data_IF_143190741040
#
_entry.id   IF_143190741040
#
_cell.length_a   1.000
_cell.length_b   1.000
_cell.length_c   1.000
_cell.angle_alpha   90.00
_cell.angle_beta   90.00
_cell.angle_gamma   90.00
#
_symmetry.space_group_name_H-M   'P 1'
#
loop_
_entity.id
_entity.type
_entity.pdbx_description
1 polymer ?
#
# COMPACT_ATOMS: atom_id res chain seq x y z
N UNK A 1 10.93 -5.91 19.58
CA UNK A 1 11.13 -5.09 19.04
C UNK A 1 10.59 -3.69 18.62
N UNK A 2 9.29 -3.79 18.81
CA UNK A 2 8.81 -2.19 18.57
C UNK A 2 8.11 -1.81 16.96
N UNK A 3 8.25 -3.34 16.20
CA UNK A 3 8.08 -2.76 14.31
C UNK A 3 6.61 -3.29 14.44
N UNK A 4 5.56 -2.81 14.71
CA UNK A 4 4.41 -3.54 14.12
C UNK A 4 3.55 -3.19 13.47
N UNK A 5 4.50 -2.31 12.08
CA UNK A 5 3.74 -2.50 10.77
C UNK A 5 4.31 -3.27 10.16
N UNK A 6 3.48 -4.63 9.19
CA UNK A 6 3.85 -4.94 8.73
C UNK A 6 3.46 -4.97 6.98
N UNK A 7 4.33 -5.10 6.20
CA UNK A 7 3.56 -5.11 4.52
C UNK A 7 3.61 -6.23 3.82
N UNK A 8 2.66 -6.67 3.21
CA UNK A 8 2.52 -7.86 2.05
C UNK A 8 1.60 -7.56 1.04
N UNK A 9 1.11 -8.25 0.39
CA UNK A 9 0.26 -7.90 -0.91
C UNK A 9 -0.05 -9.39 -1.61
N UNK A 10 -1.09 -9.23 -2.48
CA UNK A 10 -1.64 -10.59 -2.85
C UNK A 10 -0.82 -11.03 -3.94
N UNK A 11 -0.12 -10.53 -4.20
CA UNK A 11 0.80 -10.65 -5.52
C UNK A 11 2.20 -11.44 -4.85
N UNK A 12 2.38 -11.21 -3.47
CA UNK A 12 3.60 -11.89 -3.09
C UNK A 12 3.64 -13.70 -2.75
N UNK A 13 4.17 -14.14 -3.95
CA UNK A 13 4.15 -15.74 -3.92
C UNK A 13 2.64 -15.86 -4.07
N UNK A 14 1.62 -15.20 -4.65
CA UNK A 14 0.26 -15.47 -4.87
C UNK A 14 -0.55 -15.59 -4.03
N UNK A 15 -0.76 -14.93 -2.94
CA UNK A 15 -0.97 -14.92 -1.67
C UNK A 15 -0.15 -16.05 -0.35
N UNK A 16 0.71 -16.78 -1.03
CA UNK A 16 1.40 -17.17 0.52
C UNK A 16 2.23 -16.30 1.30
N UNK A 17 2.86 -15.31 0.90
CA UNK A 17 2.76 -14.33 2.15
C UNK A 17 1.80 -13.78 3.24
N UNK A 18 0.98 -13.62 2.87
CA UNK A 18 -0.54 -13.28 3.33
C UNK A 18 -0.49 -14.37 4.48
N UNK A 19 -0.04 -15.98 4.04
CA UNK A 19 -0.89 -16.89 4.81
C UNK A 19 0.59 -17.09 5.52
N UNK A 20 1.55 -16.34 5.62
CA UNK A 20 2.93 -16.66 6.32
C UNK A 20 2.44 -15.55 7.91
N UNK A 21 1.97 -14.72 7.00
CA UNK A 21 1.84 -12.98 7.96
C UNK A 21 0.18 -13.46 9.00
N UNK A 22 -0.36 -13.93 8.24
CA UNK A 22 -1.04 -15.28 9.48
C UNK A 22 -0.71 -15.34 10.58
N UNK A 23 -0.33 -16.52 10.50
CA UNK A 23 0.63 -17.51 11.09
C UNK A 23 1.50 -16.34 12.38
N UNK A 24 2.31 -15.18 11.68
CA UNK A 24 2.90 -14.19 12.96
C UNK A 24 1.86 -13.49 13.39
N UNK A 25 0.68 -13.68 12.96
CA UNK A 25 0.20 -12.36 13.71
C UNK A 25 -0.58 -13.07 14.87
N UNK A 26 -0.46 -14.20 14.86
CA UNK A 26 -2.07 -15.13 15.62
C UNK A 26 -1.97 -14.59 16.82
N UNK A 27 -3.28 -14.42 17.17
CA UNK A 27 -3.31 -13.99 19.24
C UNK A 27 -3.27 -12.34 19.43
N UNK A 28 -2.26 -11.62 18.43
CA UNK A 28 -1.43 -10.21 18.28
C UNK A 28 -2.20 -9.61 17.16
N UNK A 29 -2.95 -9.87 16.82
CA UNK A 29 -3.62 -8.84 15.73
C UNK A 29 -3.84 -7.69 15.94
N UNK A 30 -4.54 -7.04 17.24
CA UNK A 30 -4.62 -5.75 17.23
C UNK A 30 -3.38 -4.98 17.91
N UNK A 31 -2.03 -5.86 18.12
CA UNK A 31 -1.02 -5.05 18.67
C UNK A 31 -0.06 -4.44 17.36
N UNK A 32 -0.84 -4.80 15.70
CA UNK A 32 -0.38 -4.95 14.59
C UNK A 32 -0.95 -3.53 13.52
N UNK A 33 -0.02 -3.05 12.36
CA UNK A 33 -0.46 -2.39 11.87
C UNK A 33 -0.53 -3.08 10.04
N UNK A 34 -1.51 -3.82 9.76
CA UNK A 34 -1.03 -4.42 8.67
C UNK A 34 -1.67 -4.24 7.42
N UNK A 35 -0.17 -3.75 6.39
CA UNK A 35 -0.65 -3.49 5.39
C UNK A 35 -0.54 -4.44 4.29
N UNK A 36 -2.11 -4.55 3.17
CA UNK A 36 -2.07 -5.51 1.79
C UNK A 36 -2.30 -4.77 0.98
N UNK A 37 -2.36 -5.30 -0.48
CA UNK A 37 -2.17 -4.52 -2.03
C UNK A 37 -2.78 -5.00 -2.74
N UNK A 38 -3.81 -4.37 -3.58
CA UNK A 38 -5.05 -5.25 -4.97
C UNK A 38 -3.92 -4.91 -5.94
N UNK A 39 -3.61 -5.79 -6.94
CA UNK A 39 -2.71 -5.86 -8.19
C UNK A 39 -4.07 -4.99 -8.88
N UNK A 40 -3.24 -3.90 -10.00
CA UNK A 40 -4.05 -3.41 -11.08
C UNK A 40 -5.16 -3.95 -11.78
N UNK A 41 -5.25 -5.12 -11.86
CA UNK A 41 -5.91 -6.20 -13.31
C UNK A 41 -7.05 -6.44 -11.97
N UNK A 42 -7.11 -5.93 -10.66
CA UNK A 42 -8.43 -6.20 -9.77
C UNK A 42 -8.75 -5.05 -9.54
N UNK A 43 -8.23 -3.50 -9.83
CA UNK A 43 -8.86 -2.42 -9.68
C UNK A 43 -10.20 -2.11 -9.99
N UNK A 44 -10.84 -2.81 -10.71
CA UNK A 44 -12.28 -2.58 -11.08
C UNK A 44 -12.85 -2.60 -9.74
N UNK A 45 -14.38 -1.70 -9.76
CA UNK A 45 -14.86 -1.91 -8.53
C UNK A 45 -15.67 -3.18 -7.58
N UNK A 46 -16.01 -3.97 -8.80
CA UNK A 46 -15.66 -5.14 -8.32
C UNK A 46 -14.59 -6.37 -7.78
N UNK A 47 -13.53 -5.69 -8.31
CA UNK A 47 -12.41 -6.40 -8.34
C UNK A 47 -12.00 -6.34 -7.21
N UNK A 48 -11.92 -4.93 -6.17
CA UNK A 48 -11.16 -4.65 -5.36
C UNK A 48 -11.89 -5.36 -4.26
N UNK A 49 -13.10 -5.16 -4.22
CA UNK A 49 -14.14 -6.13 -2.88
C UNK A 49 -13.59 -7.39 -3.14
N UNK A 50 -13.27 -8.26 -4.12
CA UNK A 50 -13.35 -9.77 -4.12
C UNK A 50 -11.65 -9.99 -4.21
N UNK A 51 -10.95 -8.85 -3.89
CA UNK A 51 -9.24 -9.15 -4.36
C UNK A 51 -9.18 -9.01 -2.11
N UNK A 52 -9.54 -7.85 -1.88
CA UNK A 52 -10.05 -7.32 -0.10
C UNK A 52 -10.35 -8.78 0.73
N UNK A 53 -11.22 -9.35 -0.16
CA UNK A 53 -12.14 -10.89 0.68
C UNK A 53 -11.09 -11.89 0.59
N UNK A 54 -10.71 -12.23 -0.63
CA UNK A 54 -9.34 -13.07 -0.52
C UNK A 54 -8.21 -13.22 0.16
N UNK A 55 -7.53 -11.71 0.53
CA UNK A 55 -6.49 -11.04 1.52
C UNK A 55 -6.91 -11.45 2.89
N UNK A 56 -7.89 -10.72 3.27
CA UNK A 56 -8.57 -11.06 4.76
C UNK A 56 -8.81 -12.74 5.14
N UNK A 57 -9.17 -13.20 4.20
CA UNK A 57 -9.40 -14.85 4.78
C UNK A 57 -7.71 -15.22 4.61
N UNK A 58 -6.72 -14.93 3.32
CA UNK A 58 -5.45 -15.35 3.60
C UNK A 58 -4.68 -15.10 4.74
N UNK A 59 -4.96 -13.88 5.17
CA UNK A 59 -4.62 -13.19 6.53
C UNK A 59 -5.13 -13.53 7.99
N UNK A 60 -6.44 -14.89 7.83
CA UNK A 60 -7.19 -15.00 8.63
C UNK A 60 -7.39 -13.59 9.53
N UNK A 61 -8.06 -12.72 9.19
CA UNK A 61 -8.46 -11.29 10.02
C UNK A 61 -9.45 -10.78 9.48
N UNK A 62 -10.19 -9.53 9.65
CA UNK A 62 -11.68 -9.38 9.60
C UNK A 62 -11.53 -8.21 9.03
N UNK A 63 -10.43 -7.88 9.24
CA UNK A 63 -10.16 -5.98 8.31
C UNK A 63 -8.14 -6.33 8.46
N UNK A 64 -8.11 -5.00 7.56
CA UNK A 64 -6.71 -4.48 6.58
C UNK A 64 -6.67 -2.87 7.38
N UNK A 65 -5.34 -2.47 8.08
CA UNK A 65 -5.41 -1.67 8.68
C UNK A 65 -5.25 -0.25 7.20
N UNK A 66 -4.43 -0.54 6.36
CA UNK A 66 -4.02 -0.54 5.28
C UNK A 66 -4.18 -0.85 4.14
N UNK A 67 -4.89 -0.86 2.90
CA UNK A 67 -5.25 -0.81 1.68
C UNK A 67 -4.40 -0.38 0.32
N UNK A 68 -3.65 -0.74 -0.35
CA UNK A 68 -2.83 -0.05 -1.42
C UNK A 68 -3.28 -0.09 -2.63
N UNK A 69 -3.50 0.41 -3.86
CA UNK A 69 -3.37 0.39 -5.10
C UNK A 69 -2.11 -0.21 -5.03
N UNK A 70 -1.44 -1.34 -5.97
CA UNK A 70 0.04 -1.76 -5.71
C UNK A 70 1.13 -1.02 -6.78
N UNK A 71 0.16 -0.82 -8.01
CA UNK A 71 0.74 0.26 -9.06
C UNK A 71 -0.36 1.23 -9.95
N UNK A 72 -0.26 1.99 -10.68
CA UNK A 72 -0.84 2.45 -12.04
C UNK A 72 -1.30 1.65 -12.75
N UNK A 73 -3.00 1.51 -13.43
CA UNK A 73 -3.56 0.27 -14.39
C UNK A 73 -4.31 1.23 -15.19
N UNK A 74 -4.69 0.26 -16.03
CA UNK A 74 -5.71 0.54 -17.27
C UNK A 74 -7.29 1.04 -16.28
N UNK A 75 -8.00 0.40 -14.95
CA UNK A 75 -9.00 0.60 -14.47
C UNK A 75 -9.10 2.14 -13.91
N UNK A 76 -9.63 3.34 -14.61
CA UNK A 76 -9.87 4.85 -13.88
C UNK A 76 -10.03 4.44 -12.44
N UNK A 77 -8.68 5.70 -12.20
CA UNK A 77 -8.67 5.65 -10.69
C UNK A 77 -9.73 5.91 -9.75
N UNK A 78 -11.05 6.79 -10.33
CA UNK A 78 -12.05 7.07 -9.52
C UNK A 78 -12.92 6.15 -9.24
N UNK A 79 -12.80 4.47 -10.04
CA UNK A 79 -13.51 3.61 -9.77
C UNK A 79 -12.75 2.58 -8.78
N UNK A 80 -11.79 2.65 -8.76
CA UNK A 80 -10.74 2.03 -7.30
C UNK A 80 -11.03 2.53 -6.23
N UNK A 81 -11.23 4.26 -6.38
CA UNK A 81 -11.21 5.28 -5.11
C UNK A 81 -12.96 4.92 -4.64
N UNK A 82 -13.72 4.81 -5.37
CA UNK A 82 -14.71 4.40 -5.07
C UNK A 82 -14.82 3.29 -4.18
N UNK A 83 -14.42 2.12 -4.57
CA UNK A 83 -14.27 0.99 -4.16
C UNK A 83 -13.46 0.73 -3.14
N UNK A 84 -12.53 1.70 -2.52
CA UNK A 84 -11.42 2.22 -1.26
C UNK A 84 -12.44 2.38 -0.41
N UNK A 85 -13.88 3.11 -0.75
CA UNK A 85 -13.92 4.08 0.02
C UNK A 85 -15.46 3.06 0.88
N UNK A 86 -16.00 1.81 -0.39
CA UNK A 86 -17.26 1.49 0.13
C UNK A 86 -16.54 -0.01 1.19
N UNK A 87 -15.17 -0.38 1.02
CA UNK A 87 -14.89 -1.17 1.80
C UNK A 87 -14.26 -0.77 3.24
N UNK A 88 -13.85 0.89 3.50
CA UNK A 88 -13.54 1.94 4.59
C UNK A 88 -15.08 1.60 5.20
N UNK A 89 -15.91 2.36 4.36
CA UNK A 89 -17.41 2.23 5.20
C UNK A 89 -17.83 0.87 6.17
N UNK A 90 -17.44 -0.21 5.36
CA UNK A 90 -17.47 -1.70 5.97
C UNK A 90 -16.85 -2.19 7.19
N UNK A 91 -16.12 -1.41 7.08
CA UNK A 91 -14.61 -2.25 8.41
C UNK A 91 -13.72 -2.72 7.86
N UNK A 92 -14.35 -3.23 6.85
CA UNK A 92 -12.70 -4.26 5.96
C UNK A 92 -11.34 -3.95 5.67
N UNK A 93 -11.24 -2.61 5.62
CA UNK A 93 -10.14 -1.58 5.42
C UNK A 93 -10.61 -0.58 6.18
N UNK A 94 -9.21 -0.15 6.89
CA UNK A 94 -9.23 1.03 7.94
C UNK A 94 -9.13 2.37 7.46
N UNK A 95 -7.97 2.24 6.44
CA UNK A 95 -7.23 3.31 5.63
C UNK A 95 -7.09 2.70 4.03
N UNK A 96 -6.96 3.30 2.91
CA UNK A 96 -6.55 3.42 1.91
C UNK A 96 -5.11 4.14 1.50
N UNK A 97 -4.43 3.63 0.66
CA UNK A 97 -3.28 4.53 0.15
C UNK A 97 -3.12 4.07 -1.53
N UNK A 98 -1.58 4.50 -2.04
CA UNK A 98 -1.50 3.99 -3.59
C UNK A 98 0.09 3.92 -2.98
N UNK A 99 0.67 3.26 -4.01
CA UNK A 99 2.05 2.55 -4.68
C UNK A 99 2.22 2.73 -6.02
N UNK A 100 3.44 3.49 -6.29
CA UNK A 100 4.40 3.63 -7.34
C UNK A 100 3.18 4.80 -7.78
N UNK A 101 3.10 5.70 -7.31
CA UNK A 101 2.57 6.49 -7.73
C UNK A 101 3.48 7.92 -8.26
N UNK A 102 3.47 8.41 -9.22
CA UNK A 102 4.60 9.52 -9.09
C UNK A 102 3.56 11.14 -8.72
N UNK A 103 4.66 11.99 -9.36
CA UNK A 103 3.85 13.29 -8.58
C UNK A 103 2.69 13.76 -9.54
N UNK A 104 2.43 13.78 -10.66
CA UNK A 104 1.29 13.97 -11.56
C UNK A 104 0.82 13.16 -11.17
N UNK A 105 0.26 11.76 -11.41
CA UNK A 105 -0.60 11.00 -10.89
C UNK A 105 -1.24 10.93 -9.44
N UNK A 106 -0.33 11.53 -8.81
CA UNK A 106 -0.69 11.96 -7.49
C UNK A 106 -1.28 13.43 -7.38
N UNK A 107 -1.58 14.04 -7.86
CA UNK A 107 -1.96 15.34 -8.45
C UNK A 107 -3.35 14.84 -8.95
N UNK A 108 -3.08 14.04 -9.60
CA UNK A 108 -4.76 13.56 -10.46
C UNK A 108 -5.89 12.71 -9.19
N UNK A 109 -4.94 11.70 -8.22
CA UNK A 109 -5.33 11.24 -7.98
C UNK A 109 -6.22 12.73 -6.50
N UNK A 110 -5.38 13.28 -5.89
CA UNK A 110 -5.84 13.95 -5.02
C UNK A 110 -7.40 15.28 -5.53
N UNK A 111 -7.46 15.11 -6.70
CA UNK A 111 -8.17 15.98 -7.74
C UNK A 111 -9.37 14.81 -7.97
N UNK A 112 -9.90 13.58 -7.36
CA UNK A 112 -11.14 13.15 -7.23
C UNK A 112 -11.79 13.28 -6.26
N UNK A 113 -13.22 12.75 -6.76
CA UNK A 113 -14.37 12.56 -5.69
C UNK A 113 -13.51 11.58 -4.38
N UNK A 114 -13.29 12.15 -2.78
CA UNK A 114 -13.11 11.38 -2.17
C UNK A 114 -11.25 11.09 -2.10
N UNK A 115 -10.78 11.63 -3.70
CA UNK A 115 -9.47 10.92 -3.65
C UNK A 115 -8.52 11.55 -2.27
N UNK A 116 -8.29 13.23 -2.17
CA UNK A 116 -7.65 13.70 -0.98
C UNK A 116 -7.87 12.23 0.29
N UNK A 117 -8.87 11.38 0.46
CA UNK A 117 -8.21 10.42 1.66
C UNK A 117 -7.06 9.68 1.62
N UNK A 118 -6.67 9.69 0.16
CA UNK A 118 -5.15 8.93 0.50
C UNK A 118 -3.91 9.34 1.78
N UNK A 119 -3.82 7.70 2.28
CA UNK A 119 -3.11 7.61 3.45
C UNK A 119 -1.66 7.96 3.18
N UNK A 120 -1.13 7.48 2.30
CA UNK A 120 0.13 7.17 1.84
C UNK A 120 0.43 6.92 0.39
N UNK A 121 1.96 7.07 -0.42
CA UNK A 121 2.30 6.39 -1.41
C UNK A 121 3.55 5.52 -0.39
N UNK A 122 3.28 4.64 -1.19
CA UNK A 122 4.58 3.71 -0.98
C UNK A 122 5.20 3.34 -2.16
N UNK A 123 6.37 3.83 -2.42
CA UNK A 123 7.62 4.23 -3.43
C UNK A 123 9.20 3.51 -3.17
N UNK A 124 9.44 3.32 -4.26
CA UNK A 124 11.42 2.84 -4.27
C UNK A 124 12.01 4.17 -3.64
N UNK A 125 12.69 4.12 -2.48
CA UNK A 125 13.48 5.05 -1.66
C UNK A 125 14.39 4.74 -0.85
N UNK A 126 15.83 5.17 -1.59
CA UNK A 126 16.63 4.50 -0.71
C UNK A 126 18.02 5.37 -1.28
N UNK A 127 19.26 5.09 -0.69
CA UNK A 127 20.83 5.85 -0.99
C UNK A 127 21.26 5.58 -2.37
N UNK A 128 20.33 4.99 -3.00
CA UNK A 128 21.14 4.57 -4.64
C UNK A 128 19.83 5.05 -5.04
N UNK A 129 18.16 5.20 -5.01
CA UNK A 129 17.37 5.58 -5.61
C UNK A 129 16.79 6.88 -4.73
N UNK A 130 17.03 8.10 -5.33
CA UNK A 130 16.58 9.11 -4.66
C UNK A 130 16.53 10.01 -5.51
N UNK A 131 15.20 9.45 -6.71
CA UNK A 131 14.62 10.15 -7.80
C UNK A 131 13.37 11.08 -6.63
N UNK A 132 12.82 10.41 -5.62
CA UNK A 132 11.28 11.08 -4.78
C UNK A 132 11.57 12.28 -4.51
N UNK A 133 13.03 12.69 -4.31
CA UNK A 133 13.68 14.28 -3.37
C UNK A 133 13.37 14.94 -4.40
N UNK A 134 13.22 15.23 -5.72
CA UNK A 134 13.26 15.84 -6.66
C UNK A 134 12.10 16.70 -6.49
N UNK A 135 11.16 15.76 -6.39
CA UNK A 135 9.65 16.60 -6.59
C UNK A 135 8.70 15.81 -5.67
N UNK A 136 8.16 14.32 -5.74
CA UNK A 136 7.12 13.85 -4.86
C UNK A 136 7.08 13.50 -3.34
N UNK A 137 8.98 13.85 -2.79
CA UNK A 137 8.99 13.99 -1.27
C UNK A 137 8.63 15.39 -0.97
N UNK A 138 8.77 16.26 -1.64
CA UNK A 138 8.62 17.44 -1.08
C UNK A 138 6.88 17.75 -1.41
N UNK A 139 6.49 17.34 -2.86
CA UNK A 139 4.84 17.57 -2.99
C UNK A 139 4.00 17.00 -1.77
N UNK A 140 4.21 15.57 -1.18
CA UNK A 140 4.07 14.41 -0.11
C UNK A 140 4.04 15.43 0.96
N UNK A 141 5.12 15.80 1.06
CA UNK A 141 5.65 16.23 2.77
C UNK A 141 4.31 17.59 2.49
N UNK A 142 4.60 18.79 1.81
CA UNK A 142 3.19 19.88 2.19
C UNK A 142 1.83 19.55 2.06
N UNK A 143 1.36 18.17 1.67
CA UNK A 143 0.33 17.90 2.32
C UNK A 143 -0.25 16.52 3.00
N UNK A 144 0.96 16.52 4.14
CA UNK A 144 1.22 15.40 4.83
C UNK A 144 0.57 14.85 4.62
N UNK A 145 0.94 13.79 3.11
CA UNK A 145 0.83 12.21 2.98
C UNK A 145 2.24 11.82 3.14
N UNK A 146 2.32 10.62 4.14
CA UNK A 146 4.01 10.19 4.73
C UNK A 146 3.82 9.34 2.89
N UNK A 147 5.07 9.31 3.02
CA UNK A 147 5.71 7.88 1.77
C UNK A 147 5.91 7.13 2.56
N UNK A 148 5.88 5.34 2.14
CA UNK A 148 6.27 4.59 2.97
C UNK A 148 7.63 3.72 1.60
N UNK A 149 8.49 3.90 2.02
CA UNK A 149 10.07 4.13 1.13
C UNK A 149 10.23 1.96 1.50
N UNK A 150 9.71 1.45 0.00
CA UNK A 150 10.09 0.42 -0.18
C UNK A 150 11.81 -0.07 -0.62
N UNK A 151 12.21 -1.62 -0.25
CA UNK A 151 13.15 -1.78 -0.77
C UNK A 151 14.53 -0.98 0.02
N UNK A 152 14.15 -0.69 1.26
CA UNK A 152 14.95 0.55 1.89
C UNK A 152 16.67 -0.09 2.23
N UNK A 153 17.10 -1.05 1.96
CA UNK A 153 18.11 -1.47 1.97
C UNK A 153 18.78 -1.83 0.42
N UNK A 154 18.11 -1.62 -0.85
CA UNK A 154 18.19 -2.02 -1.92
C UNK A 154 18.04 -3.35 -2.46
N UNK A 155 17.33 -4.11 -1.75
CA UNK A 155 17.17 -5.71 -1.30
C UNK A 155 18.10 -6.20 -1.39
N UNK A 156 19.84 -5.51 -0.34
CA UNK A 156 20.41 -5.92 0.58
C UNK A 156 21.81 -5.32 -0.90
N UNK A 157 21.93 -5.20 -1.41
CA UNK A 157 22.44 -4.47 -2.09
C UNK A 157 23.69 -2.95 -1.30
N UNK A 158 23.07 -2.43 -0.85
CA UNK A 158 23.44 -1.51 -0.06
C UNK A 158 24.44 -1.60 1.04
N UNK A 159 24.14 -2.88 1.92
CA UNK A 159 25.34 -3.14 2.44
C UNK A 159 26.54 -4.14 2.30
N UNK A 160 26.65 -4.03 0.92
CA UNK A 160 27.50 -4.27 0.07
C UNK A 160 28.46 -3.91 -0.44
N UNK A 161 28.28 -1.76 -0.43
CA UNK A 161 28.72 -0.86 -1.03
C UNK A 161 29.70 -0.17 -0.42
N UNK A 162 31.07 -0.27 -0.22
CA UNK A 162 31.28 0.31 0.74
C UNK A 162 32.06 1.79 0.62
N UNK A 163 31.51 2.40 -0.27
CA UNK A 163 31.26 3.50 -1.27
C UNK A 163 30.34 4.42 -0.60
N UNK A 164 28.95 3.94 -0.10
CA UNK A 164 28.03 4.00 0.53
C UNK A 164 28.42 4.28 2.09
#
# INVERSE_FOLDING_TARGET
LGMTLIDTAEMYASGGAEEVVAEAIAGRRDELFLVSKVLPSNASRAGVKRACENSLRRLATDRIDLYLLHWPGSVPLAETVEAFEALKATGKIGHWGVSNFDTDEMEELVGLRDGSSVQTNQVLYNLARRGPEFDLAPWSRERGIPLMAYSPVEQGALARNGRL
#
